data_IF_368990509132
#
_entry.id   IF_368990509132
#
_cell.length_a   1.000
_cell.length_b   1.000
_cell.length_c   1.000
_cell.angle_alpha   90.00
_cell.angle_beta   90.00
_cell.angle_gamma   90.00
#
_symmetry.space_group_name_H-M   'P 1'
#
loop_
_entity.id
_entity.type
_entity.pdbx_description
1 polymer ?
#
# COMPACT_ATOMS: atom_id res chain seq x y z
N UNK A 1 -9.26 -17.17 -22.43
CA UNK A 1 -8.77 -17.22 -20.86
C UNK A 1 -9.48 -15.69 -20.74
N UNK A 2 -11.14 -16.44 -20.11
CA UNK A 2 -11.47 -14.71 -19.23
C UNK A 2 -11.20 -14.52 -17.76
N UNK A 3 -10.52 -13.52 -17.44
CA UNK A 3 -10.19 -13.42 -16.15
C UNK A 3 -11.03 -12.01 -15.78
N UNK A 4 -11.85 -12.35 -14.65
CA UNK A 4 -12.36 -10.71 -13.73
C UNK A 4 -11.49 -10.77 -12.70
N UNK A 5 -10.95 -9.23 -12.46
CA UNK A 5 -10.44 -8.75 -11.39
C UNK A 5 -11.81 -8.35 -10.58
N UNK A 6 -11.83 -7.59 -9.27
CA UNK A 6 -12.96 -7.35 -8.62
C UNK A 6 -11.65 -6.58 -7.86
N UNK A 7 -11.09 -5.06 -8.15
CA UNK A 7 -10.76 -4.22 -7.82
C UNK A 7 -10.99 -2.58 -6.85
N UNK A 8 -10.27 -2.27 -5.94
CA UNK A 8 -11.38 -0.88 -5.49
C UNK A 8 -10.77 0.02 -6.68
N UNK A 9 -9.76 0.02 -7.66
CA UNK A 9 -9.02 0.84 -8.10
C UNK A 9 -9.78 1.30 -9.59
N UNK A 10 -10.77 2.25 -9.44
CA UNK A 10 -11.13 2.54 -10.16
C UNK A 10 -10.01 3.22 -11.38
N UNK A 11 -10.27 3.19 -13.05
CA UNK A 11 -10.06 3.51 -13.89
C UNK A 11 -9.83 5.29 -14.09
N UNK A 12 -10.99 5.72 -13.95
CA UNK A 12 -11.42 6.86 -14.54
C UNK A 12 -11.67 8.48 -14.10
N UNK A 13 -11.41 8.46 -12.43
CA UNK A 13 -11.03 9.09 -11.45
C UNK A 13 -10.09 9.90 -10.44
N UNK A 14 -9.71 9.04 -10.33
CA UNK A 14 -8.16 9.15 -9.43
C UNK A 14 -7.06 9.44 -10.12
N UNK A 15 -7.07 10.87 -11.02
CA UNK A 15 -5.64 11.37 -10.57
C UNK A 15 -5.25 11.19 -9.00
N UNK A 16 -5.67 11.49 -8.08
CA UNK A 16 -5.56 10.88 -7.04
C UNK A 16 -4.51 9.47 -6.73
N UNK A 17 -3.22 10.20 -6.66
CA UNK A 17 -2.13 8.90 -6.15
C UNK A 17 -2.41 7.94 -5.04
N UNK A 18 -3.99 7.16 -4.69
CA UNK A 18 -4.18 6.51 -4.25
C UNK A 18 -4.12 5.14 -3.82
N UNK A 19 -2.46 4.90 -4.25
CA UNK A 19 -2.26 3.24 -4.76
C UNK A 19 -2.82 2.23 -5.85
N UNK A 20 -2.19 1.31 -6.13
CA UNK A 20 -3.05 0.43 -6.95
C UNK A 20 -2.44 0.60 -8.43
N UNK A 21 -1.35 1.48 -8.63
CA UNK A 21 -1.00 1.93 -9.87
C UNK A 21 -0.37 0.81 -10.34
N UNK A 22 0.51 -0.43 -9.64
CA UNK A 22 0.83 -1.33 -10.02
C UNK A 22 -0.08 -2.63 -10.91
N UNK A 23 -1.38 -2.76 -9.66
CA UNK A 23 -2.35 -2.95 -10.70
C UNK A 23 -2.70 -3.15 -11.91
N UNK A 24 -2.84 -1.45 -12.04
CA UNK A 24 -3.44 -1.39 -13.85
C UNK A 24 -2.15 -1.19 -14.70
N UNK A 25 -1.05 -1.37 -14.42
CA UNK A 25 0.44 -1.52 -15.28
C UNK A 25 0.20 -2.90 -15.32
N UNK A 26 -0.27 -4.08 -14.48
CA UNK A 26 -0.54 -5.74 -14.21
C UNK A 26 -1.68 -5.40 -15.84
N UNK A 27 -2.90 -5.07 -15.36
CA UNK A 27 -3.71 -5.08 -16.32
C UNK A 27 -3.43 -4.83 -18.02
N UNK A 28 -2.77 -3.30 -17.89
CA UNK A 28 -2.72 -3.34 -19.36
C UNK A 28 -1.46 -3.81 -19.61
N UNK A 29 -0.35 -4.43 -19.19
CA UNK A 29 0.00 -5.47 -19.59
C UNK A 29 -0.11 -6.97 -20.44
N UNK A 30 -1.42 -7.79 -19.12
CA UNK A 30 -1.78 -8.50 -19.51
C UNK A 30 -3.10 -8.61 -20.64
N UNK A 31 -3.09 -7.92 -20.34
CA UNK A 31 -4.69 -6.90 -22.30
C UNK A 31 -3.89 -7.30 -23.35
N UNK A 32 -2.31 -6.86 -23.36
CA UNK A 32 -1.63 -6.76 -24.89
C UNK A 32 -1.93 -8.53 -25.23
N UNK A 33 -2.26 -9.49 -24.26
CA UNK A 33 -2.43 -11.00 -24.72
C UNK A 33 -3.22 -11.07 -25.58
N UNK A 34 -3.22 -11.77 -26.93
CA UNK A 34 -3.68 -12.32 -27.14
C UNK A 34 -4.91 -13.55 -27.47
N UNK A 35 -4.63 -14.57 -26.44
CA UNK A 35 -4.93 -15.32 -25.51
C UNK A 35 -5.67 -15.24 -24.26
N UNK A 36 -5.74 -13.68 -23.52
CA UNK A 36 -6.49 -13.13 -22.72
C UNK A 36 -7.65 -12.60 -22.75
N UNK A 37 -8.40 -12.64 -22.23
CA UNK A 37 -9.82 -11.63 -22.03
C UNK A 37 -10.04 -10.97 -20.84
N UNK A 38 -9.41 -10.00 -20.59
CA UNK A 38 -9.52 -9.09 -18.93
C UNK A 38 -10.71 -8.31 -18.84
N UNK A 39 -11.23 -8.41 -17.91
CA UNK A 39 -12.25 -7.66 -17.06
C UNK A 39 -12.08 -7.20 -15.52
N UNK A 40 -11.95 -5.48 -15.40
CA UNK A 40 -11.53 -5.18 -14.08
C UNK A 40 -13.10 -4.54 -13.30
N UNK A 41 -13.68 -5.03 -12.18
CA UNK A 41 -14.93 -4.58 -11.66
C UNK A 41 -14.84 -3.83 -10.46
N UNK A 42 -15.71 -2.70 -10.10
CA UNK A 42 -15.30 -1.72 -9.13
C UNK A 42 -16.73 -1.08 -8.78
N UNK A 43 -16.42 -0.86 -7.34
CA UNK A 43 -17.91 0.19 -7.17
C UNK A 43 -17.82 1.11 -7.73
N UNK A 44 -18.30 1.95 -8.11
CA UNK A 44 -18.73 3.28 -9.10
C UNK A 44 -19.71 4.48 -8.18
N UNK A 45 -19.57 5.81 -8.19
CA UNK A 45 -20.75 6.62 -7.72
C UNK A 45 -21.73 7.16 -9.00
N UNK A 46 -21.14 6.97 -10.44
CA UNK A 46 -22.22 7.46 -11.35
C UNK A 46 -22.43 6.15 -11.98
N UNK A 47 -23.52 5.86 -12.40
CA UNK A 47 -24.41 4.47 -13.55
C UNK A 47 -23.49 4.90 -14.55
N UNK A 48 -22.70 4.37 -15.30
CA UNK A 48 -21.70 3.94 -16.66
C UNK A 48 -21.64 2.84 -16.87
N UNK A 49 -22.48 2.61 -18.21
CA UNK A 49 -21.94 1.26 -18.68
C UNK A 49 -20.75 0.65 -18.67
N UNK A 50 -20.40 -0.65 -18.83
CA UNK A 50 -19.20 -1.18 -19.25
C UNK A 50 -18.36 -0.59 -20.25
N UNK A 51 -17.23 -0.52 -20.25
CA UNK A 51 -16.08 -0.14 -21.40
C UNK A 51 -15.02 -0.38 -21.61
N UNK A 52 -14.73 -0.49 -22.76
CA UNK A 52 -12.97 -0.48 -22.80
C UNK A 52 -11.93 0.46 -22.98
N UNK A 53 -11.24 0.38 -22.44
CA UNK A 53 -10.20 1.62 -21.85
C UNK A 53 -8.80 0.31 -21.73
N UNK A 54 -7.37 1.03 -22.21
CA UNK A 54 -6.30 0.57 -22.54
C UNK A 54 -6.12 -0.99 -22.38
N UNK A 55 -6.79 -1.75 -23.56
CA UNK A 55 -7.46 -2.74 -23.87
C UNK A 55 -7.79 -3.85 -22.95
N UNK A 56 -8.60 -3.28 -22.42
CA UNK A 56 -9.08 -4.10 -20.97
C UNK A 56 -10.78 -3.93 -21.00
N UNK A 57 -11.56 -4.71 -20.35
CA UNK A 57 -12.85 -4.23 -20.21
C UNK A 57 -12.99 -3.58 -18.48
N UNK A 58 -13.78 -2.22 -18.02
CA UNK A 58 -14.00 -1.78 -17.46
C UNK A 58 -15.36 -2.20 -17.11
N UNK A 59 -16.02 -2.75 -15.66
CA UNK A 59 -17.40 -3.13 -15.63
C UNK A 59 -17.43 -2.59 -13.79
N UNK A 60 -18.17 -1.04 -14.67
CA UNK A 60 -18.23 -0.02 -12.85
C UNK A 60 -19.80 -0.72 -12.72
N UNK A 61 -19.76 -1.18 -11.29
CA UNK A 61 -20.85 -1.44 -10.63
C UNK A 61 -21.48 -0.40 -9.86
N UNK A 62 -22.81 0.21 -10.25
CA UNK A 62 -23.15 1.54 -9.90
C UNK A 62 -23.54 1.34 -8.14
N UNK A 63 -22.80 2.42 -7.65
CA UNK A 63 -23.57 2.18 -5.89
C UNK A 63 -23.20 3.68 -5.79
N UNK A 64 -24.41 4.31 -5.44
CA UNK A 64 -24.26 5.60 -4.55
C UNK A 64 -23.24 5.67 -3.46
N UNK A 65 -22.73 6.79 -3.54
CA UNK A 65 -22.28 7.44 -2.26
C UNK A 65 -22.77 7.22 -0.74
N UNK A 66 -23.01 6.46 -0.13
CA UNK A 66 -23.70 6.60 1.33
C UNK A 66 -24.03 8.15 1.93
N UNK A 67 -24.88 8.47 2.11
CA UNK A 67 -25.17 9.79 3.01
C UNK A 67 -24.90 9.72 4.50
N UNK A 68 -24.37 11.14 4.72
CA UNK A 68 -24.14 10.98 6.41
C UNK A 68 -25.25 10.07 7.31
N UNK A 69 -26.07 10.11 7.18
CA UNK A 69 -27.12 9.33 7.64
C UNK A 69 -26.95 7.64 7.85
N UNK A 70 -27.30 7.48 6.59
CA UNK A 70 -26.55 6.14 6.15
C UNK A 70 -25.63 5.12 6.71
N UNK A 71 -24.38 6.36 6.46
CA UNK A 71 -22.70 6.37 6.86
C UNK A 71 -23.59 6.20 8.37
N UNK A 72 -23.78 7.05 9.03
CA UNK A 72 -24.02 6.90 10.39
C UNK A 72 -24.85 5.17 10.82
N UNK A 73 -25.82 4.93 9.95
CA UNK A 73 -26.55 3.83 10.23
C UNK A 73 -26.08 2.39 9.87
N UNK A 74 -24.91 2.98 9.04
CA UNK A 74 -24.36 1.49 8.51
C UNK A 74 -23.32 1.21 9.73
N UNK A 75 -22.90 1.47 10.39
CA UNK A 75 -21.96 2.51 11.82
C UNK A 75 -22.18 1.38 12.91
N UNK A 76 -24.03 1.63 12.86
CA UNK A 76 -24.52 1.37 14.40
C UNK A 76 -25.82 0.49 14.10
N UNK A 77 -26.18 0.10 13.28
CA UNK A 77 -27.10 -1.19 12.61
C UNK A 77 -26.75 -2.50 11.63
N UNK A 78 -26.45 -3.40 12.77
CA UNK A 78 -26.15 -4.39 12.29
C UNK A 78 -26.82 -5.18 11.09
N UNK A 79 -28.07 -4.73 11.28
CA UNK A 79 -28.91 -5.57 10.30
C UNK A 79 -29.16 -4.68 9.15
N UNK A 80 -28.59 -3.43 8.89
CA UNK A 80 -28.53 -2.63 7.67
C UNK A 80 -27.22 -2.77 6.93
N UNK A 81 -26.44 -3.16 7.53
CA UNK A 81 -25.06 -3.16 7.10
C UNK A 81 -25.20 -4.58 6.47
N UNK A 82 -25.87 -5.68 6.96
CA UNK A 82 -25.86 -7.00 6.41
C UNK A 82 -26.48 -7.08 5.22
N UNK A 83 -27.80 -6.41 5.21
CA UNK A 83 -28.47 -6.01 4.16
C UNK A 83 -27.87 -4.93 2.65
N UNK A 84 -27.15 -4.31 3.30
CA UNK A 84 -25.96 -3.64 2.50
C UNK A 84 -25.29 -4.21 1.81
N UNK A 85 -24.50 -5.03 2.33
CA UNK A 85 -23.57 -6.43 1.83
C UNK A 85 -23.79 -7.30 1.58
N UNK A 86 -25.57 -7.69 1.53
CA UNK A 86 -26.00 -8.65 0.49
C UNK A 86 -26.19 -8.25 -1.00
N UNK A 87 -26.35 -6.77 -0.80
CA UNK A 87 -26.80 -5.73 -2.07
C UNK A 87 -25.75 -6.27 -2.70
N UNK A 88 -24.58 -5.45 -2.33
CA UNK A 88 -23.31 -5.73 -3.23
C UNK A 88 -22.70 -6.76 -3.27
N UNK A 89 -23.45 -7.79 -2.91
CA UNK A 89 -22.86 -9.38 -3.85
C UNK A 89 -23.66 -10.14 -4.27
N UNK A 90 -24.90 -9.72 -4.81
CA UNK A 90 -25.88 -9.99 -5.63
C UNK A 90 -25.27 -8.87 -7.28
N UNK A 91 -24.82 -7.20 -6.64
CA UNK A 91 -23.93 -7.01 -8.30
C UNK A 91 -22.96 -7.33 -7.93
N UNK A 92 -22.12 -8.30 -7.18
CA UNK A 92 -20.90 -9.08 -8.26
C UNK A 92 -21.07 -10.38 -8.79
N UNK A 93 -22.50 -10.60 -7.98
CA UNK A 93 -22.96 -12.02 -8.88
C UNK A 93 -23.38 -11.84 -10.39
N UNK A 94 -24.16 -10.89 -10.18
CA UNK A 94 -24.31 -10.43 -11.71
C UNK A 94 -23.55 -10.37 -12.51
N UNK A 95 -21.92 -9.44 -12.41
CA UNK A 95 -21.01 -9.23 -13.41
C UNK A 95 -20.72 -10.37 -13.60
N UNK A 96 -20.39 -11.67 -12.86
CA UNK A 96 -20.19 -12.81 -12.97
C UNK A 96 -20.74 -13.49 -14.12
N UNK A 97 -21.83 -13.58 -13.95
CA UNK A 97 -22.80 -14.48 -14.45
C UNK A 97 -22.65 -13.98 -16.11
N UNK A 98 -22.76 -12.22 -16.78
CA UNK A 98 -22.71 -11.88 -17.40
C UNK A 98 -21.47 -11.84 -18.14
N UNK A 99 -20.38 -11.50 -17.70
CA UNK A 99 -18.99 -11.86 -18.00
C UNK A 99 -18.50 -13.22 -18.61
N UNK A 100 -19.14 -14.19 -17.30
CA UNK A 100 -18.70 -15.36 -17.30
C UNK A 100 -17.19 -16.25 -17.52
N UNK A 101 -16.53 -15.50 -16.17
CA UNK A 101 -14.88 -15.35 -16.56
C UNK A 101 -14.40 -17.06 -15.83
N UNK A 102 -13.48 -17.79 -16.55
CA UNK A 102 -12.64 -18.76 -16.09
C UNK A 102 -12.35 -18.87 -15.03
N UNK A 103 -12.41 -17.11 -14.68
CA UNK A 103 -10.93 -17.24 -13.16
C UNK A 103 -11.49 -16.00 -12.74
N UNK A 104 -11.58 -15.74 -11.33
CA UNK A 104 -11.78 -14.56 -10.68
C UNK A 104 -10.43 -14.28 -10.01
N UNK A 105 -10.06 -13.21 -9.80
CA UNK A 105 -9.20 -12.29 -8.52
C UNK A 105 -9.76 -11.16 -7.65
N UNK A 106 -9.23 -11.60 -6.31
CA UNK A 106 -10.00 -10.22 -5.62
C UNK A 106 -8.32 -9.71 -5.14
N UNK A 107 -8.63 -8.13 -4.93
CA UNK A 107 -6.99 -7.42 -4.46
C UNK A 107 -7.30 -7.27 -3.19
N UNK A 108 -6.79 -8.22 -2.29
CA UNK A 108 -6.74 -7.89 -1.30
C UNK A 108 -7.89 -8.64 0.23
N UNK A 109 -7.58 -8.53 1.29
CA UNK A 109 -8.06 -9.09 2.18
C UNK A 109 -9.00 -8.02 2.89
N UNK A 110 -8.68 -6.76 3.11
CA UNK A 110 -9.61 -5.86 3.12
C UNK A 110 -10.39 -5.58 2.61
N UNK A 111 -10.69 -6.13 1.03
CA UNK A 111 -11.69 -5.42 -0.11
C UNK A 111 -13.21 -6.25 0.55
N UNK A 112 -13.99 -5.03 -0.37
CA UNK A 112 -15.31 -5.33 -0.15
C UNK A 112 -15.93 -7.02 -1.29
N UNK A 113 -14.89 -7.49 -1.68
CA UNK A 113 -14.98 -8.36 -2.71
C UNK A 113 -15.09 -9.61 -1.72
N UNK A 114 -14.43 -9.61 -0.67
CA UNK A 114 -13.96 -10.90 0.21
C UNK A 114 -15.00 -11.84 0.45
N UNK A 115 -16.48 -11.29 0.29
CA UNK A 115 -17.76 -12.61 0.52
C UNK A 115 -17.69 -13.53 -0.83
N UNK A 116 -16.89 -13.38 -1.99
CA UNK A 116 -17.19 -14.34 -2.86
C UNK A 116 -16.55 -15.11 -2.75
N UNK A 117 -15.08 -15.34 -2.06
CA UNK A 117 -14.35 -16.23 -1.60
C UNK A 117 -15.32 -16.86 -1.03
N UNK A 118 -15.34 -18.88 -1.52
CA UNK A 118 -15.87 -19.80 -0.79
C UNK A 118 -17.55 -19.76 -1.16
N UNK A 119 -18.05 -18.67 -1.83
CA UNK A 119 -19.33 -18.42 -2.42
C UNK A 119 -19.61 -18.51 -3.62
N UNK A 120 -18.50 -18.78 -4.97
CA UNK A 120 -18.76 -19.10 -6.57
C UNK A 120 -17.94 -20.36 -6.21
N UNK A 121 -18.61 -21.28 -7.20
CA UNK A 121 -18.11 -21.93 -8.32
C UNK A 121 -16.59 -21.77 -9.04
N UNK A 122 -16.63 -20.73 -9.85
CA UNK A 122 -15.27 -20.42 -10.37
C UNK A 122 -14.53 -19.78 -9.46
N UNK A 123 -13.18 -20.86 -9.69
CA UNK A 123 -12.04 -20.40 -8.82
C UNK A 123 -11.63 -19.36 -8.80
N UNK A 124 -11.38 -18.80 -7.33
CA UNK A 124 -11.48 -17.33 -7.29
C UNK A 124 -9.66 -17.33 -5.98
N UNK A 125 -8.93 -16.54 -6.76
CA UNK A 125 -7.57 -16.47 -6.27
C UNK A 125 -7.61 -15.48 -5.74
N UNK A 126 -7.14 -14.83 -4.58
CA UNK A 126 -6.69 -13.95 -3.51
C UNK A 126 -5.25 -13.43 -3.73
N UNK A 127 -5.41 -11.82 -4.32
CA UNK A 127 -4.14 -11.47 -4.10
C UNK A 127 -4.10 -10.96 -3.07
N UNK A 128 -2.92 -11.18 -2.14
CA UNK A 128 -2.42 -10.20 -1.10
C UNK A 128 -1.88 -8.98 -1.47
N UNK A 129 -2.44 -7.21 -0.37
CA UNK A 129 -2.30 -6.30 -0.66
C UNK A 129 -1.45 -6.03 0.34
N UNK A 130 -2.00 -6.40 1.64
CA UNK A 130 -1.70 -5.94 2.99
C UNK A 130 -2.35 -6.87 3.95
N UNK A 131 -1.74 -6.82 5.22
CA UNK A 131 -1.89 -8.28 6.24
C UNK A 131 -2.51 -7.45 7.31
N UNK A 132 -4.19 -7.92 7.36
CA UNK A 132 -4.63 -6.52 8.71
C UNK A 132 -4.18 -6.42 9.59
N UNK A 133 -4.36 -7.97 10.05
CA UNK A 133 -3.81 -8.52 11.38
C UNK A 133 -2.89 -7.99 11.99
N UNK A 134 -1.76 -8.19 11.40
CA UNK A 134 -0.26 -7.30 11.89
C UNK A 134 -0.47 -5.81 11.40
N UNK A 135 -1.53 -5.40 10.64
CA UNK A 135 -1.50 -3.61 10.86
C UNK A 135 -2.14 -3.50 12.37
N UNK A 136 -3.12 -4.27 12.32
CA UNK A 136 -3.91 -3.87 13.77
C UNK A 136 -2.91 -4.24 14.96
N UNK A 137 -1.90 -4.94 14.50
CA UNK A 137 -1.09 -5.04 15.92
C UNK A 137 -0.10 -3.87 16.07
N UNK A 138 0.24 -3.34 14.71
CA UNK A 138 0.99 -2.00 14.53
C UNK A 138 0.13 -0.53 14.92
N UNK A 139 -0.76 -0.37 15.11
CA UNK A 139 -2.05 0.09 14.72
C UNK A 139 -1.45 1.92 15.33
N UNK A 140 -1.03 1.68 16.54
CA UNK A 140 -0.75 2.43 17.69
C UNK A 140 0.89 2.13 18.16
N UNK A 141 1.58 3.00 17.23
CA UNK A 141 2.88 2.91 17.61
C UNK A 141 3.42 3.69 19.14
N UNK A 142 3.93 2.74 19.37
CA UNK A 142 5.16 3.76 20.87
C UNK A 142 4.46 4.02 21.85
N UNK A 143 3.64 3.32 22.38
CA UNK A 143 2.77 3.32 23.82
C UNK A 143 1.72 4.56 23.49
N UNK A 144 1.36 4.09 22.16
CA UNK A 144 -0.23 5.00 21.92
C UNK A 144 -0.74 4.41 22.37
N UNK A 145 -2.38 4.90 22.81
CA UNK A 145 -3.58 4.17 23.23
C UNK A 145 -4.53 5.02 22.99
N UNK A 146 -6.03 4.50 23.59
CA UNK A 146 -7.08 5.47 23.01
C UNK A 146 -7.33 5.90 23.68
N UNK A 147 -6.19 5.72 25.30
CA UNK A 147 -6.27 7.24 26.10
C UNK A 147 -5.80 8.58 25.92
N UNK A 148 -4.33 7.57 25.18
CA UNK A 148 -3.64 8.99 25.03
C UNK A 148 -3.95 9.82 23.35
N UNK A 149 -5.10 9.15 22.32
CA UNK A 149 -5.49 9.67 21.55
C UNK A 149 -6.51 10.74 22.81
N UNK A 150 -7.51 10.57 22.92
CA UNK A 150 -8.62 10.87 23.90
C UNK A 150 -7.44 12.10 24.78
N UNK A 151 -6.77 12.45 25.59
CA UNK A 151 -6.13 13.00 26.19
C UNK A 151 -5.45 14.63 24.96
N UNK A 152 -4.98 14.00 23.93
CA UNK A 152 -4.67 14.84 22.79
C UNK A 152 -6.03 15.61 21.70
N UNK A 153 -6.49 14.83 21.77
CA UNK A 153 -7.81 15.27 21.02
C UNK A 153 -8.77 16.38 21.79
N UNK A 154 -8.70 17.50 21.44
CA UNK A 154 -10.25 18.75 22.07
C UNK A 154 -11.18 18.89 21.36
N UNK A 155 -11.00 17.75 19.81
CA UNK A 155 -11.84 18.14 18.90
C UNK A 155 -13.61 17.30 19.35
N UNK A 156 -14.60 18.02 19.71
CA UNK A 156 -15.47 17.38 20.14
C UNK A 156 -16.38 16.59 18.99
N UNK A 157 -16.27 17.59 17.68
CA UNK A 157 -16.81 17.11 16.78
C UNK A 157 -16.52 15.52 16.09
N UNK A 158 -15.15 15.20 16.20
CA UNK A 158 -15.05 13.83 16.01
C UNK A 158 -15.57 12.88 16.67
N UNK A 159 -16.13 13.34 18.09
CA UNK A 159 -17.01 12.18 18.72
C UNK A 159 -18.49 12.08 18.56
N UNK A 160 -18.96 12.88 18.04
CA UNK A 160 -20.22 13.39 17.60
C UNK A 160 -20.48 12.24 16.05
N UNK A 161 -19.75 12.70 15.16
CA UNK A 161 -19.83 11.29 13.65
C UNK A 161 -18.93 10.52 14.09
N UNK A 162 -18.50 10.07 14.78
CA UNK A 162 -17.55 8.95 14.87
C UNK A 162 -16.66 8.41 14.02
N UNK A 163 -16.16 9.33 13.33
CA UNK A 163 -14.81 8.96 12.43
C UNK A 163 -13.50 9.14 12.63
N UNK A 164 -13.16 9.30 13.83
CA UNK A 164 -12.09 9.68 14.41
C UNK A 164 -10.69 8.00 14.47
N UNK A 165 -9.86 8.72 14.55
CA UNK A 165 -8.91 7.36 14.83
C UNK A 165 -8.95 6.33 15.83
N UNK A 166 -9.67 7.17 16.56
CA UNK A 166 -10.41 5.36 17.58
C UNK A 166 -11.47 4.57 17.21
N UNK A 167 -12.36 5.25 16.79
CA UNK A 167 -12.92 4.25 15.51
C UNK A 167 -12.37 3.83 13.97
N UNK A 168 -11.26 4.39 13.32
CA UNK A 168 -10.88 3.76 12.19
C UNK A 168 -10.16 2.13 13.05
N UNK A 169 -9.39 2.46 14.19
CA UNK A 169 -8.96 1.08 14.91
C UNK A 169 -9.80 -0.04 15.59
N UNK A 170 -11.24 0.48 15.69
CA UNK A 170 -12.39 -0.42 16.01
C UNK A 170 -12.77 -1.23 14.67
N UNK A 171 -12.86 0.24 13.67
CA UNK A 171 -13.33 -0.61 12.16
C UNK A 171 -12.10 -1.80 11.71
N UNK A 172 -11.18 -1.54 11.76
CA UNK A 172 -9.92 -2.35 11.35
C UNK A 172 -10.10 -3.53 11.82
N UNK A 173 -10.06 -3.59 13.49
CA UNK A 173 -10.29 -4.75 14.12
C UNK A 173 -11.28 -5.62 13.90
N UNK A 174 -12.69 -5.37 13.65
CA UNK A 174 -13.51 -5.78 12.58
C UNK A 174 -13.57 -6.42 11.33
N UNK A 175 -12.28 -5.84 10.87
CA UNK A 175 -12.00 -5.90 9.37
C UNK A 175 -11.02 -6.98 9.42
N UNK A 176 -9.90 -7.24 10.62
CA UNK A 176 -8.34 -7.83 11.17
C UNK A 176 -9.30 -9.56 11.14
N UNK A 177 -10.24 -9.28 11.74
CA UNK A 177 -11.25 -10.75 12.48
C UNK A 177 -11.63 -10.96 10.94
N UNK A 178 -12.52 -10.80 9.74
CA UNK A 178 -12.47 -10.87 9.21
C UNK A 178 -11.79 -11.52 7.91
N UNK A 179 -10.62 -11.03 8.38
CA UNK A 179 -9.35 -11.61 7.22
C UNK A 179 -9.30 -13.25 7.44
N UNK A 180 -9.43 -13.38 9.15
CA UNK A 180 -9.38 -14.64 9.44
C UNK A 180 -10.31 -15.70 8.91
N UNK A 181 -11.57 -15.32 8.91
CA UNK A 181 -12.09 -15.57 8.24
C UNK A 181 -12.04 -15.84 6.52
N UNK A 182 -11.80 -15.13 5.77
CA UNK A 182 -11.35 -15.15 4.19
C UNK A 182 -10.55 -15.92 4.06
N UNK A 183 -9.59 -16.30 4.74
CA UNK A 183 -8.40 -17.28 4.77
C UNK A 183 -8.56 -18.74 4.97
N UNK A 184 -9.54 -18.73 5.75
CA UNK A 184 -10.16 -20.43 5.92
C UNK A 184 -10.75 -20.89 4.62
N UNK A 185 -11.96 -19.61 3.92
CA UNK A 185 -12.33 -20.11 2.89
C UNK A 185 -11.75 -20.06 1.19
N UNK A 186 -10.32 -19.29 1.36
CA UNK A 186 -9.45 -19.20 0.29
C UNK A 186 -8.65 -20.48 0.15
N UNK A 187 -9.02 -20.69 -0.84
CA UNK A 187 -8.23 -21.97 -1.79
C UNK A 187 -6.95 -21.77 -2.48
N UNK A 188 -6.50 -20.33 -3.13
CA UNK A 188 -5.57 -19.72 -4.12
C UNK A 188 -5.02 -18.69 -3.39
N UNK A 189 -3.65 -18.29 -3.39
CA UNK A 189 -3.43 -17.35 -2.61
C UNK A 189 -2.24 -16.62 -3.51
N UNK A 190 -2.16 -15.55 -4.04
CA UNK A 190 -1.14 -14.68 -4.69
C UNK A 190 -0.17 -13.85 -3.58
N UNK A 191 0.65 -14.27 -3.09
CA UNK A 191 1.67 -12.78 -2.26
C UNK A 191 2.67 -12.54 -2.99
N UNK A 192 3.65 -11.51 -2.32
CA UNK A 192 4.65 -10.83 -3.02
C UNK A 192 5.72 -11.52 -2.26
N UNK A 193 5.83 -11.18 -1.30
CA UNK A 193 6.92 -11.56 -0.08
C UNK A 193 6.79 -12.85 0.83
N UNK A 194 7.93 -13.16 1.86
CA UNK A 194 8.34 -14.03 2.46
C UNK A 194 7.16 -13.79 3.96
N UNK A 195 6.81 -12.52 3.55
CA UNK A 195 6.07 -12.00 5.18
C UNK A 195 4.41 -12.74 4.79
N UNK A 196 4.30 -12.32 3.35
CA UNK A 196 2.68 -12.76 2.97
C UNK A 196 2.68 -14.03 3.08
N UNK A 197 4.07 -15.07 2.42
CA UNK A 197 3.86 -16.22 2.55
C UNK A 197 3.33 -16.89 4.12
N UNK A 198 4.55 -16.47 5.17
CA UNK A 198 4.24 -16.60 6.58
C UNK A 198 3.03 -16.20 7.39
N UNK A 199 2.27 -15.24 6.60
CA UNK A 199 1.29 -15.18 7.90
C UNK A 199 0.20 -15.66 6.52
N UNK A 200 -0.15 -16.07 5.48
CA UNK A 200 -0.97 -16.77 4.97
C UNK A 200 -0.69 -17.96 5.79
N UNK A 201 0.61 -18.61 5.63
CA UNK A 201 0.42 -20.09 6.46
C UNK A 201 0.14 -20.32 7.64
N UNK A 202 -0.03 -19.46 8.52
CA UNK A 202 -0.62 -19.59 9.92
C UNK A 202 -2.00 -19.13 9.83
N UNK A 203 -2.94 -18.56 8.27
CA UNK A 203 -4.04 -18.53 8.61
C UNK A 203 -4.87 -19.20 7.37
N UNK A 204 -4.16 -19.64 6.40
CA UNK A 204 -4.39 -20.79 5.67
C UNK A 204 -3.35 -21.65 4.98
N UNK A 205 -2.95 -22.62 6.28
CA UNK A 205 -2.23 -23.62 5.84
C UNK A 205 -2.58 -25.10 4.44
N UNK A 206 -3.71 -24.65 4.60
CA UNK A 206 -4.80 -25.50 3.59
C UNK A 206 -4.67 -24.67 2.05
N UNK A 207 -4.16 -23.70 2.02
CA UNK A 207 -4.44 -23.01 0.67
C UNK A 207 -3.56 -23.23 -0.33
N UNK A 208 -2.83 -23.31 -1.63
CA UNK A 208 -2.37 -22.94 -2.41
C UNK A 208 -1.52 -21.78 -2.44
N UNK A 209 -0.18 -21.74 -1.84
CA UNK A 209 0.12 -20.15 -2.34
C UNK A 209 1.06 -19.95 -3.53
N UNK A 210 1.32 -18.78 -4.15
CA UNK A 210 1.63 -18.30 -5.63
C UNK A 210 2.35 -17.23 -5.38
N UNK A 211 3.63 -16.73 -5.63
CA UNK A 211 4.55 -15.95 -5.65
C UNK A 211 4.40 -15.50 -6.89
N UNK A 212 3.76 -13.93 -6.75
CA UNK A 212 3.68 -13.00 -8.35
C UNK A 212 3.92 -11.75 -7.33
N UNK A 213 5.56 -11.26 -8.02
CA UNK A 213 5.63 -9.76 -7.38
C UNK A 213 4.85 -8.41 -8.48
N UNK A 214 5.12 -7.46 -7.86
CA UNK A 214 4.41 -6.31 -8.26
C UNK A 214 4.91 -5.49 -9.24
N UNK A 215 4.24 -5.59 -10.56
CA UNK A 215 4.87 -4.77 -11.76
C UNK A 215 4.12 -3.06 -10.99
N UNK A 216 6.04 -2.52 -11.38
CA UNK A 216 5.87 -0.76 -11.07
C UNK A 216 5.13 -0.30 -12.09
N UNK A 217 4.94 1.19 -12.30
CA UNK A 217 4.72 2.21 -12.90
C UNK A 217 5.46 1.97 -14.31
N UNK A 218 5.16 1.93 -15.26
CA UNK A 218 6.50 2.23 -16.39
C UNK A 218 7.20 3.39 -16.32
N UNK A 219 6.65 4.61 -16.02
CA UNK A 219 7.89 5.76 -16.00
C UNK A 219 9.21 5.60 -14.96
N UNK A 220 8.82 4.82 -14.25
CA UNK A 220 9.97 4.35 -13.09
C UNK A 220 11.35 3.69 -13.65
N UNK A 221 10.57 2.61 -14.83
CA UNK A 221 11.55 1.48 -15.47
C UNK A 221 12.41 2.83 -16.25
N UNK A 222 11.80 3.84 -17.26
CA UNK A 222 12.18 4.91 -18.22
C UNK A 222 13.07 5.48 -17.78
N UNK A 223 12.67 6.29 -16.73
CA UNK A 223 13.54 7.42 -15.84
C UNK A 223 14.99 7.30 -15.77
N UNK A 224 15.82 8.37 -15.99
CA UNK A 224 17.20 8.56 -15.62
C UNK A 224 17.18 7.90 -14.21
N UNK A 225 18.78 7.26 -14.23
CA UNK A 225 19.38 6.72 -13.00
C UNK A 225 19.52 7.68 -12.13
N UNK A 226 18.85 7.95 -10.80
CA UNK A 226 19.45 8.66 -9.45
C UNK A 226 21.16 8.95 -9.30
N UNK A 227 21.36 9.87 -9.33
CA UNK A 227 22.55 10.47 -9.42
C UNK A 227 22.75 11.76 -8.32
N UNK A 228 23.32 11.46 -6.89
CA UNK A 228 23.86 12.07 -6.02
C UNK A 228 23.81 13.56 -6.16
N UNK A 229 23.10 14.68 -5.87
CA UNK A 229 23.29 16.51 -6.32
C UNK A 229 24.33 16.74 -5.79
N UNK A 230 25.28 17.41 -6.39
CA UNK A 230 26.72 17.73 -6.22
C UNK A 230 26.63 19.06 -5.87
N UNK A 231 27.49 19.67 -4.68
CA UNK A 231 27.53 21.09 -4.60
C UNK A 231 26.03 21.67 -3.71
N UNK A 232 25.47 20.49 -3.31
CA UNK A 232 25.01 21.15 -1.93
C UNK A 232 25.08 21.06 -0.47
N UNK A 233 24.88 21.79 0.01
CA UNK A 233 24.86 22.17 1.33
C UNK A 233 24.33 21.54 2.69
N UNK A 234 23.04 21.33 1.73
CA UNK A 234 21.94 21.02 2.85
C UNK A 234 21.64 19.27 1.93
N UNK A 235 21.29 18.67 3.24
CA UNK A 235 20.78 17.15 2.91
C UNK A 235 19.59 17.35 2.94
N UNK A 236 18.54 16.53 1.56
CA UNK A 236 17.31 16.44 1.20
C UNK A 236 16.94 15.17 1.49
N UNK A 237 16.37 14.56 2.91
CA UNK A 237 15.58 13.23 2.90
C UNK A 237 14.23 13.40 2.49
N UNK A 238 13.91 12.09 1.43
CA UNK A 238 12.18 12.31 1.26
C UNK A 238 12.07 11.03 1.54
N UNK A 239 9.92 10.87 2.05
CA UNK A 239 9.74 9.98 2.62
C UNK A 239 8.56 10.35 2.30
N UNK A 240 7.40 9.00 1.51
CA UNK A 240 6.25 8.99 1.16
C UNK A 240 5.78 8.23 2.56
N UNK A 241 4.01 9.19 3.20
CA UNK A 241 3.37 8.85 4.12
C UNK A 241 2.10 8.60 3.67
N UNK A 242 1.20 7.89 4.15
CA UNK A 242 -0.24 7.93 4.44
C UNK A 242 -1.01 8.71 5.48
N UNK A 243 -1.81 8.95 5.56
CA UNK A 243 -2.81 9.53 6.73
C UNK A 243 -2.99 8.22 7.63
N UNK A 244 -2.62 7.81 8.23
CA UNK A 244 -2.33 6.38 9.23
C UNK A 244 -1.22 6.56 10.41
N UNK A 245 -0.92 6.09 11.53
CA UNK A 245 -0.44 5.86 12.40
C UNK A 245 0.51 5.21 12.28
N UNK A 246 0.47 4.12 11.34
CA UNK A 246 1.83 2.98 12.03
C UNK A 246 2.80 3.55 10.66
N UNK A 247 2.32 4.58 9.88
CA UNK A 247 3.62 4.66 8.75
C UNK A 247 4.72 5.87 9.40
N UNK A 248 4.91 5.83 10.80
CA UNK A 248 6.29 6.52 11.47
C UNK A 248 6.69 7.92 11.09
N UNK A 249 5.41 8.42 11.29
CA UNK A 249 5.60 10.13 11.23
C UNK A 249 6.16 10.77 12.74
N UNK A 250 6.00 9.88 13.91
CA UNK A 250 6.49 10.60 15.41
C UNK A 250 8.18 9.98 15.07
N UNK A 251 8.70 8.95 14.40
CA UNK A 251 9.90 8.52 14.19
C UNK A 251 11.00 9.95 13.29
N UNK A 252 9.94 10.09 12.71
CA UNK A 252 10.93 11.46 11.70
C UNK A 252 10.90 12.36 12.20
N UNK A 253 9.77 13.29 13.42
CA UNK A 253 9.97 13.98 13.69
C UNK A 253 10.73 14.24 14.83
N UNK A 254 10.91 12.97 16.15
CA UNK A 254 12.13 12.83 16.62
C UNK A 254 13.28 12.28 15.96
N UNK A 255 13.43 11.64 14.80
CA UNK A 255 14.78 11.84 14.24
C UNK A 255 15.37 13.36 13.68
N UNK A 256 14.28 14.27 13.25
CA UNK A 256 14.82 15.46 13.01
C UNK A 256 14.92 16.10 13.86
N UNK A 257 14.59 15.96 14.98
CA UNK A 257 14.98 16.86 16.42
C UNK A 257 16.69 16.63 16.64
N UNK A 258 16.87 15.29 16.43
CA UNK A 258 17.98 14.68 17.13
C UNK A 258 19.14 15.75 15.95
N UNK A 259 18.65 15.39 14.51
CA UNK A 259 19.65 16.08 13.65
C UNK A 259 19.64 17.59 14.22
N UNK A 260 18.74 18.04 14.30
CA UNK A 260 18.77 19.62 14.20
C UNK A 260 19.46 19.57 15.52
N UNK A 261 19.49 19.08 16.96
CA UNK A 261 19.95 19.39 17.98
C UNK A 261 21.68 19.12 17.98
N UNK A 262 21.50 17.85 16.60
CA UNK A 262 23.33 18.14 16.47
C UNK A 262 23.46 18.93 15.15
N UNK A 263 22.97 19.95 14.93
CA UNK A 263 23.84 21.16 13.71
C UNK A 263 23.58 20.47 12.77
N UNK A 264 22.83 19.36 12.21
CA UNK A 264 22.94 19.00 10.62
C UNK A 264 22.27 20.06 9.63
N UNK A 265 22.48 20.47 8.50
CA UNK A 265 21.74 21.01 7.88
C UNK A 265 21.42 20.00 6.58
N UNK A 266 19.60 19.89 6.76
CA UNK A 266 19.20 19.10 6.06
C UNK A 266 17.41 19.35 5.67
N UNK A 267 16.91 19.25 4.93
CA UNK A 267 15.37 19.34 4.91
C UNK A 267 14.58 17.88 4.33
N UNK A 268 13.28 17.72 4.94
CA UNK A 268 12.78 16.52 5.19
C UNK A 268 11.75 16.78 4.64
N UNK A 269 11.86 15.98 3.11
CA UNK A 269 9.87 16.39 2.11
C UNK A 269 9.20 15.28 2.59
N UNK A 270 7.90 15.74 3.01
CA UNK A 270 7.07 14.14 3.32
C UNK A 270 5.93 14.62 1.53
N UNK A 271 6.06 13.72 1.09
CA UNK A 271 4.66 13.59 0.31
C UNK A 271 3.29 12.28 0.67
N UNK A 272 2.30 12.99 0.06
CA UNK A 272 1.09 12.21 0.52
C UNK A 272 0.44 12.61 1.94
N UNK A 273 1.17 13.47 2.86
CA UNK A 273 0.34 14.50 3.83
C UNK A 273 0.65 16.00 3.58
N UNK A 274 -0.10 16.45 3.54
CA UNK A 274 -0.39 18.11 4.08
C UNK A 274 -0.47 18.56 5.29
N UNK A 275 0.23 19.22 6.13
CA UNK A 275 0.24 19.92 7.91
C UNK A 275 -0.89 20.06 8.28
N UNK A 276 -1.76 20.11 7.85
CA UNK A 276 -3.32 20.14 8.39
C UNK A 276 -3.75 19.06 8.61
N UNK A 277 -2.99 18.12 8.35
CA UNK A 277 -3.42 16.40 8.05
C UNK A 277 -4.10 16.00 9.99
N UNK A 278 -4.74 15.35 10.07
CA UNK A 278 -5.14 15.40 11.57
C UNK A 278 -4.01 14.28 12.24
N UNK A 279 -3.45 13.33 11.21
CA UNK A 279 -2.21 12.79 11.71
C UNK A 279 -0.77 13.39 12.25
N UNK A 280 -0.73 14.62 11.46
CA UNK A 280 -0.13 15.58 11.40
C UNK A 280 0.22 15.86 12.99
N UNK A 281 -1.25 16.80 13.10
CA UNK A 281 -1.55 17.28 14.51
C UNK A 281 -1.40 16.53 15.41
N UNK A 282 -1.92 15.23 15.45
CA UNK A 282 -1.46 14.40 16.19
C UNK A 282 0.11 14.06 16.82
N UNK A 283 0.06 13.48 16.19
CA UNK A 283 1.96 13.42 16.16
C UNK A 283 2.97 14.91 16.65
N UNK A 284 2.22 15.63 15.57
CA UNK A 284 3.02 16.97 16.68
C UNK A 284 2.91 17.18 18.04
N UNK A 285 1.64 16.88 18.68
CA UNK A 285 1.29 17.44 20.22
C UNK A 285 1.48 15.81 20.40
N UNK A 286 1.52 15.02 20.00
CA UNK A 286 2.29 13.76 20.98
C UNK A 286 3.98 13.76 21.23
N UNK A 287 4.83 13.95 20.33
CA UNK A 287 6.24 14.14 20.58
C UNK A 287 6.45 15.91 20.90
N UNK A 288 5.46 16.49 20.99
CA UNK A 288 5.67 17.76 21.44
C UNK A 288 6.87 17.93 20.67
N UNK A 289 6.74 18.29 19.44
CA UNK A 289 7.76 18.65 18.70
C UNK A 289 7.55 19.31 17.19
N UNK A 290 7.11 20.52 16.89
CA UNK A 290 6.54 20.88 15.94
C UNK A 290 7.41 20.63 14.11
N UNK A 291 6.85 20.50 13.42
CA UNK A 291 7.50 20.18 11.61
C UNK A 291 8.02 21.09 11.36
N UNK A 292 7.77 22.53 11.61
CA UNK A 292 8.42 23.94 10.92
C UNK A 292 9.39 23.74 11.95
N UNK A 293 9.56 23.80 12.89
CA UNK A 293 11.02 23.56 14.02
C UNK A 293 11.92 22.94 13.91
N UNK A 294 12.40 21.94 13.03
CA UNK A 294 12.77 20.71 12.80
C UNK A 294 13.14 20.72 11.59
N UNK A 295 12.67 21.15 10.19
CA UNK A 295 12.71 21.15 9.13
C UNK A 295 12.29 20.32 7.54
N UNK A 296 11.00 19.82 8.86
CA UNK A 296 10.29 19.16 7.58
C UNK A 296 9.33 19.72 6.87
N UNK A 297 8.60 19.35 6.07
CA UNK A 297 8.21 20.24 5.24
C UNK A 297 7.20 19.23 4.63
N UNK A 298 5.77 19.57 3.94
CA UNK A 298 4.97 18.23 3.21
C UNK A 298 4.73 18.90 1.87
N UNK A 299 4.86 18.01 1.35
CA UNK A 299 4.43 18.16 -0.62
C UNK A 299 3.18 18.50 -0.86
N UNK A 300 2.20 17.42 -0.25
CA UNK A 300 0.69 17.32 -0.65
C UNK A 300 1.22 15.69 -1.00
N UNK A 301 0.11 15.58 -2.11
CA UNK A 301 -0.44 14.10 -2.82
C UNK A 301 -0.13 14.76 -4.46
N UNK A 302 1.43 13.76 -4.44
CA UNK A 302 2.30 14.33 -5.66
C UNK A 302 1.79 13.38 -7.17
N UNK A 303 1.89 13.97 -7.89
CA UNK A 303 1.81 12.73 -9.39
C UNK A 303 2.59 12.21 -9.72
N UNK A 304 2.91 11.18 -10.40
CA UNK A 304 3.59 10.54 -11.05
C UNK A 304 5.05 11.12 -11.78
N UNK A 305 4.66 12.54 -12.37
CA UNK A 305 6.42 12.63 -12.53
C UNK A 305 6.35 14.02 -11.16
N UNK A 306 5.74 14.32 -10.36
CA UNK A 306 6.74 15.15 -9.15
C UNK A 306 7.19 14.06 -8.17
N UNK A 307 6.74 12.87 -8.43
CA UNK A 307 7.06 11.88 -7.33
C UNK A 307 8.60 11.56 -8.01
N UNK A 308 8.60 11.68 -9.40
CA UNK A 308 9.95 11.00 -9.70
C UNK A 308 10.92 12.37 -9.70
N UNK A 309 10.78 13.39 -9.75
CA UNK A 309 11.73 14.58 -9.64
C UNK A 309 11.85 14.79 -8.00
N UNK A 310 11.13 14.69 -7.55
CA UNK A 310 11.58 14.84 -6.11
C UNK A 310 12.28 13.91 -5.46
N UNK A 311 12.22 12.29 -6.06
CA UNK A 311 13.33 11.08 -5.51
C UNK A 311 14.43 11.76 -5.99
N UNK A 312 14.32 12.06 -7.63
CA UNK A 312 15.65 12.62 -7.46
C UNK A 312 16.47 13.35 -7.40
N UNK A 313 15.83 14.35 -6.91
CA UNK A 313 16.95 15.50 -6.35
C UNK A 313 17.11 15.60 -4.93
N UNK A 314 16.72 13.81 -4.37
CA UNK A 314 16.72 13.81 -2.88
C UNK A 314 18.19 12.79 -2.63
N UNK A 315 19.17 13.32 -1.78
CA UNK A 315 20.09 12.23 -1.13
C UNK A 315 19.55 10.52 -0.64
N UNK A 316 18.48 10.35 0.06
CA UNK A 316 17.85 9.48 0.62
C UNK A 316 16.37 9.24 0.57
N UNK A 317 16.09 8.03 0.48
CA UNK A 317 14.04 7.78 1.35
C UNK A 317 14.44 6.93 2.51
N UNK A 318 13.62 7.82 3.32
CA UNK A 318 13.47 6.99 4.26
C UNK A 318 11.98 6.63 4.79
N UNK A 319 11.69 4.83 4.91
CA UNK A 319 10.70 4.24 5.18
C UNK A 319 10.44 4.20 6.69
N UNK A 320 10.17 4.72 7.34
CA UNK A 320 10.10 4.60 8.74
C UNK A 320 8.50 3.99 9.30
N UNK A 321 8.07 3.18 8.48
CA UNK A 321 7.02 2.56 8.99
C UNK A 321 6.90 1.43 10.29
N UNK A 322 5.88 1.31 11.05
CA UNK A 322 5.71 0.10 11.76
C UNK A 322 5.56 -1.04 11.65
N UNK A 323 4.82 -1.32 10.39
CA UNK A 323 4.42 -2.32 9.61
C UNK A 323 4.42 -1.97 7.60
N UNK A 324 5.03 -2.90 7.16
CA UNK A 324 4.91 -2.90 5.52
C UNK A 324 4.48 -4.02 5.07
N UNK A 325 3.54 -4.25 3.98
CA UNK A 325 3.56 -5.69 3.36
C UNK A 325 4.82 -5.57 2.05
N UNK A 326 4.40 -4.55 1.44
CA UNK A 326 4.97 -4.46 -0.05
C UNK A 326 4.90 -2.90 -0.83
N UNK A 327 5.68 -2.38 0.38
CA UNK A 327 5.92 -0.76 -0.18
C UNK A 327 6.44 -0.06 -1.35
N UNK A 328 5.57 -0.02 -2.15
CA UNK A 328 5.59 0.81 -3.63
C UNK A 328 6.78 1.71 -3.37
N UNK A 329 6.38 2.31 -2.75
CA UNK A 329 7.24 3.74 -2.30
C UNK A 329 9.14 3.09 -2.59
N UNK A 330 9.15 2.22 -1.71
CA UNK A 330 10.79 1.78 -1.22
C UNK A 330 11.04 1.01 -3.37
N UNK A 331 10.14 0.26 -3.37
CA UNK A 331 10.19 -0.67 -5.35
C UNK A 331 10.54 0.70 -6.06
N UNK A 332 10.00 2.00 -5.89
CA UNK A 332 10.30 3.51 -6.66
C UNK A 332 11.44 3.55 -6.51
N UNK A 333 11.64 4.43 -5.49
CA UNK A 333 12.84 4.71 -5.24
C UNK A 333 14.41 3.72 -5.83
N UNK A 334 14.07 2.56 -5.45
CA UNK A 334 14.86 1.07 -5.56
C UNK A 334 15.14 1.20 -7.32
N UNK A 335 14.25 1.63 -8.16
CA UNK A 335 13.87 1.45 -9.52
C UNK A 335 14.62 3.24 -9.93
N UNK A 336 15.01 3.70 -9.50
CA UNK A 336 15.38 5.01 -9.46
C UNK A 336 17.05 5.17 -9.57
N UNK A 337 16.85 3.72 -8.22
CA UNK A 337 18.51 3.77 -8.09
C UNK A 337 18.70 4.82 -6.42
N UNK A 338 17.71 5.34 -6.32
CA UNK A 338 17.61 5.98 -5.28
C UNK A 338 17.86 5.15 -3.71
N UNK A 339 18.82 5.87 -2.70
CA UNK A 339 19.23 4.69 -1.90
C UNK A 339 18.00 4.77 -0.81
N UNK A 340 17.61 3.40 -0.02
CA UNK A 340 17.02 4.12 0.64
C UNK A 340 17.29 3.23 2.44
N UNK A 341 16.39 3.78 3.58
CA UNK A 341 16.56 3.35 4.67
C UNK A 341 15.28 3.19 5.25
N UNK A 342 15.39 1.55 5.79
CA UNK A 342 14.11 1.49 6.26
C UNK A 342 14.19 0.59 7.50
N UNK A 343 12.80 0.66 8.17
CA UNK A 343 12.66 -0.49 9.15
C UNK A 343 12.23 -1.79 8.62
N UNK A 344 12.97 -2.72 9.73
CA UNK A 344 13.33 -4.25 9.76
C UNK A 344 11.62 -4.70 9.99
N UNK A 345 10.44 -4.71 8.80
CA UNK A 345 9.05 -4.64 9.16
C UNK A 345 8.61 -5.51 8.25
N UNK A 346 7.66 -6.50 8.19
CA UNK A 346 6.82 -7.06 7.43
C UNK A 346 7.92 -7.43 6.35
N UNK A 347 7.37 -7.30 4.81
CA UNK A 347 8.07 -7.61 3.95
C UNK A 347 8.88 -7.00 3.32
N UNK A 348 9.25 -6.00 4.32
CA UNK A 348 10.40 -4.67 3.68
C UNK A 348 12.29 -5.45 3.60
N UNK A 349 12.47 -6.64 4.06
CA UNK A 349 13.52 -7.31 4.06
C UNK A 349 13.38 -8.16 2.91
N UNK A 350 12.09 -7.90 2.41
CA UNK A 350 12.76 -9.08 1.01
C UNK A 350 13.19 -7.77 -0.28
N UNK A 351 13.48 -6.66 0.28
CA UNK A 351 13.29 -5.36 -1.22
C UNK A 351 14.79 -5.07 -0.42
N UNK A 352 15.01 -5.01 0.81
CA UNK A 352 16.21 -4.47 1.26
C UNK A 352 17.01 -5.47 2.00
N UNK A 353 18.21 -6.02 1.54
CA UNK A 353 19.49 -6.41 2.05
C UNK A 353 20.29 -5.71 2.71
N UNK A 354 20.54 -5.88 4.32
CA UNK A 354 21.08 -4.72 5.20
C UNK A 354 22.68 -4.41 5.00
N UNK A 355 23.13 -3.38 4.51
CA UNK A 355 24.55 -2.82 3.75
C UNK A 355 24.45 -3.77 2.74
N UNK A 356 23.94 -4.03 2.01
CA UNK A 356 24.00 -4.78 0.87
C UNK A 356 23.41 -3.70 -0.44
N UNK A 357 22.19 -3.43 0.06
CA UNK A 357 21.08 -2.35 -1.04
C UNK A 357 20.22 -1.62 -0.51
N UNK A 358 21.01 -1.22 0.84
CA UNK A 358 20.16 -0.24 1.62
C UNK A 358 20.46 -0.35 2.96
N UNK A 359 20.11 0.51 4.03
CA UNK A 359 19.72 0.50 5.17
C UNK A 359 18.29 -0.01 6.02
N UNK A 360 18.58 -1.21 7.34
CA UNK A 360 17.65 -1.51 7.95
C UNK A 360 17.74 -1.21 8.94
N UNK A 361 16.91 -0.44 9.47
CA UNK A 361 16.65 -0.04 11.16
C UNK A 361 15.70 -1.01 12.20
N UNK A 362 15.51 -1.00 13.18
CA UNK A 362 14.94 -1.36 14.27
C UNK A 362 13.26 -0.57 13.67
N UNK A 363 12.26 -1.06 14.47
CA UNK A 363 11.38 0.18 14.44
C UNK A 363 11.32 1.25 15.54
N UNK A 364 10.58 1.99 15.72
CA UNK A 364 10.48 3.34 16.34
C UNK A 364 11.84 3.54 17.03
N UNK A 365 13.10 3.42 16.21
CA UNK A 365 14.53 3.83 16.58
C UNK A 365 15.03 4.93 15.99
N UNK A 366 14.88 6.37 16.40
CA UNK A 366 14.96 7.49 15.78
C UNK A 366 16.46 8.00 16.24
N UNK A 367 17.18 6.94 16.67
CA UNK A 367 18.72 7.57 16.90
C UNK A 367 19.26 6.54 16.05
N UNK A 368 19.24 5.37 15.82
CA UNK A 368 19.57 4.94 14.89
C UNK A 368 19.35 5.21 13.36
N UNK A 369 18.61 5.76 12.91
CA UNK A 369 17.87 6.51 11.68
C UNK A 369 18.75 7.68 11.63
N UNK A 370 18.71 8.80 12.74
CA UNK A 370 19.81 9.65 13.08
C UNK A 370 21.25 10.04 12.53
N UNK A 371 21.77 8.48 13.24
CA UNK A 371 23.36 7.87 13.17
C UNK A 371 23.48 7.47 11.53
N UNK A 372 22.72 7.02 11.17
CA UNK A 372 22.80 6.49 9.56
C UNK A 372 22.59 7.77 8.21
N UNK A 373 22.08 8.98 8.98
CA UNK A 373 21.57 10.04 8.26
C UNK A 373 23.09 11.41 8.68
N UNK A 374 23.80 10.79 9.77
CA UNK A 374 24.00 11.97 10.04
C UNK A 374 25.87 11.25 9.37
N UNK A 375 25.54 9.90 9.30
CA UNK A 375 27.44 9.11 8.97
C UNK A 375 27.40 8.64 7.48
N UNK A 376 25.96 7.78 7.06
CA UNK A 376 26.03 7.58 5.42
C UNK A 376 25.68 8.05 4.82
N UNK A 377 24.83 9.25 4.85
CA UNK A 377 24.69 9.93 3.48
C UNK A 377 25.76 11.02 2.94
N UNK A 378 26.70 10.93 3.79
CA UNK A 378 28.24 11.55 3.04
C UNK A 378 29.14 10.85 2.75
N UNK A 379 28.80 9.30 2.72
CA UNK A 379 30.22 8.30 2.28
C UNK A 379 29.44 7.33 1.05
N UNK A 380 30.73 7.12 0.24
CA UNK A 380 30.63 6.57 -1.11
C UNK A 380 29.82 4.87 -0.82
N UNK A 381 29.29 4.38 0.19
CA UNK A 381 28.42 3.31 0.43
C UNK A 381 27.22 3.88 -0.18
N UNK A 382 26.17 5.20 -0.48
CA UNK A 382 25.44 5.41 -0.66
C UNK A 382 25.03 4.75 -2.25
N UNK A 383 26.52 4.91 -2.93
CA UNK A 383 26.35 4.52 -4.37
C UNK A 383 26.28 3.67 -4.32
N UNK A 384 27.29 2.28 -3.93
CA UNK A 384 27.18 0.76 -3.64
C UNK A 384 25.61 0.53 -3.50
N UNK A 385 24.90 1.04 -2.59
CA UNK A 385 23.53 0.64 -1.87
C UNK A 385 23.09 0.75 -3.21
N UNK A 386 22.95 2.42 -4.07
CA UNK A 386 22.13 2.43 -5.26
C UNK A 386 22.04 1.27 -6.13
N UNK A 387 23.43 1.14 -6.49
CA UNK A 387 23.56 0.06 -7.97
C UNK A 387 23.15 -0.88 -7.89
N UNK A 388 23.35 -1.26 -6.42
CA UNK A 388 23.05 -2.97 -6.19
C UNK A 388 21.19 -3.24 -6.00
N UNK A 389 20.70 -2.53 -5.37
CA UNK A 389 19.42 -1.72 -5.19
C UNK A 389 18.63 -1.82 -6.62
N UNK A 390 19.13 -0.81 -7.34
CA UNK A 390 18.35 -0.56 -9.03
C UNK A 390 18.41 -2.09 -9.53
N UNK A 391 19.80 -2.53 -9.74
CA UNK A 391 19.64 -3.61 -10.65
C UNK A 391 18.92 -4.83 -9.78
N UNK A 392 18.38 -5.29 -8.55
CA UNK A 392 17.84 -6.18 -7.98
C UNK A 392 16.36 -6.04 -8.50
N UNK A 393 15.81 -4.65 -7.57
CA UNK A 393 14.59 -4.03 -8.65
C UNK A 393 14.16 -4.45 -10.02
N UNK A 394 15.03 -4.15 -10.95
CA UNK A 394 14.64 -4.57 -12.16
C UNK A 394 14.62 -5.77 -12.28
N UNK A 395 15.12 -6.59 -11.78
CA UNK A 395 15.31 -7.82 -12.12
C UNK A 395 13.67 -8.34 -11.09
N UNK A 396 13.18 -8.38 -9.87
CA UNK A 396 12.14 -8.65 -9.07
C UNK A 396 11.06 -7.68 -9.76
N UNK A 397 11.09 -6.55 -9.99
CA UNK A 397 9.96 -5.92 -11.39
C UNK A 397 10.06 -5.77 -12.33
N UNK A 398 10.36 -7.20 -12.97
CA UNK A 398 10.42 -7.56 -14.47
C UNK A 398 9.31 -7.68 -15.25
N UNK A 399 8.74 -6.69 -16.06
CA UNK A 399 6.99 -6.70 -16.45
C UNK A 399 7.10 -8.06 -17.32
N UNK A 400 7.63 -8.71 -18.43
CA UNK A 400 7.98 -9.70 -18.78
C UNK A 400 7.29 -11.03 -18.16
N UNK A 401 8.35 -11.33 -17.05
CA UNK A 401 8.76 -12.26 -16.06
C UNK A 401 6.86 -12.10 -15.37
N UNK A 402 6.43 -10.91 -14.88
CA UNK A 402 5.30 -10.95 -14.15
C UNK A 402 4.19 -11.56 -14.90
N UNK A 403 4.08 -10.83 -16.01
CA UNK A 403 3.18 -11.52 -16.89
C UNK A 403 2.85 -12.76 -17.23
N UNK A 404 4.30 -13.41 -17.30
CA UNK A 404 4.68 -14.79 -17.75
C UNK A 404 3.77 -15.36 -16.57
N UNK A 405 4.65 -14.95 -15.22
CA UNK A 405 4.13 -16.01 -13.72
C UNK A 405 2.69 -16.03 -13.38
N UNK A 406 2.01 -14.41 -14.12
CA UNK A 406 0.34 -14.43 -13.51
C UNK A 406 -0.14 -15.31 -14.83
N UNK A 407 0.58 -15.33 -15.96
CA UNK A 407 -0.85 -16.02 -16.79
C UNK A 407 -0.42 -17.72 -16.24
N UNK A 408 0.77 -18.29 -15.95
CA UNK A 408 0.96 -19.57 -15.42
C UNK A 408 0.49 -19.88 -14.17
N UNK A 409 0.18 -18.80 -13.42
CA UNK A 409 -0.37 -19.35 -12.31
C UNK A 409 -1.83 -19.57 -12.58
N UNK A 410 -2.19 -18.87 -13.10
CA UNK A 410 -3.89 -18.96 -13.82
C UNK A 410 -4.21 -19.98 -14.34
N UNK A 411 -3.36 -20.70 -15.34
CA UNK A 411 -3.43 -21.92 -16.18
C UNK A 411 -3.00 -22.54 -15.11
N UNK A 412 -2.23 -22.74 -14.16
CA UNK A 412 -2.28 -23.64 -12.89
C UNK A 412 -3.43 -23.60 -12.12
N UNK A 413 -3.93 -22.93 -12.04
CA UNK A 413 -4.94 -22.95 -11.01
C UNK A 413 -6.42 -23.78 -12.12
N UNK A 414 -6.70 -23.47 -13.01
CA UNK A 414 -7.63 -23.87 -13.87
C UNK A 414 -7.63 -25.19 -14.07
N UNK A 415 -6.55 -25.53 -14.48
CA UNK A 415 -5.92 -27.13 -14.98
C UNK A 415 -6.56 -28.12 -13.55
N UNK A 416 -6.19 -27.49 -12.48
CA UNK A 416 -6.58 -28.04 -11.26
C UNK A 416 -8.24 -28.69 -10.80
N UNK A 417 -8.87 -27.45 -11.52
CA UNK A 417 -10.53 -27.51 -11.58
C UNK A 417 -11.16 -27.89 -12.33
N UNK A 418 -10.43 -28.78 -13.58
CA UNK A 418 -10.90 -29.51 -14.51
C UNK A 418 -11.12 -31.04 -14.59
N UNK A 419 -10.39 -31.78 -13.14
CA UNK A 419 -10.32 -32.59 -12.38
C UNK A 419 -11.09 -32.78 -11.92
#
# INVERSE_FOLDING_TARGET
MKILWFTGVSSKHNNSYGGGGWIRSLASELSKRDDIQLATAYFYDDDISAFEENGYMHIPMYRLERTKVQKFRYNWDKSYRKSYDESNLIMMKNVIEEFTPDIIQVFGTESVFTPLIGKCQIPIVLYLQGMLNPIYNAYYPNLMNDSTIKSLKKDKAEFLFNNGLIRRYKDLKDIADRERRVFKDAKYVIGRTSFDYRISRLYAPQSQYFKLNEMMRKSFYVSPKWEKPFGQSEYHIFSTLSGVTYKGFDVILRTAKILKDNSCHFKWHIAGLNKNHSVVRLFEKFTRICSDDVGVTYLGVLNEGQLIEQLSQSDVMVHPSYIDNSPNSVCEAQLLGLPVIACYVGGVPDFIEHEVSGLLMPTNDPYTLASYLMKDISEPYLYKYSEIARKRAFKRHNSEMIVTDAISIYKNILNQNDI
#
